data_IF_403732531004
#
_entry.id   IF_403732531004
#
_cell.length_a   1.000
_cell.length_b   1.000
_cell.length_c   1.000
_cell.angle_alpha   90.00
_cell.angle_beta   90.00
_cell.angle_gamma   90.00
#
_symmetry.space_group_name_H-M   'P 1'
#
loop_
_entity.id
_entity.type
_entity.pdbx_description
1 polymer ?
#
# COMPACT_ATOMS: atom_id res chain seq x y z
N UNK A 1 21.81 -4.89 -40.06
CA UNK A 1 20.95 -3.91 -40.13
C UNK A 1 21.65 -2.79 -38.78
N UNK A 2 22.17 -1.57 -39.27
CA UNK A 2 22.68 -0.59 -38.70
C UNK A 2 22.02 0.63 -37.88
N UNK A 3 20.99 1.18 -38.21
CA UNK A 3 19.90 2.33 -37.98
C UNK A 3 19.09 2.24 -38.85
N UNK A 4 17.51 2.41 -38.14
CA UNK A 4 16.27 3.29 -38.83
C UNK A 4 16.72 4.15 -39.86
N UNK A 5 17.68 4.57 -40.32
CA UNK A 5 17.91 5.74 -41.06
C UNK A 5 18.55 5.30 -42.77
N UNK A 6 19.22 3.83 -42.11
CA UNK A 6 19.64 3.15 -43.37
C UNK A 6 18.66 1.65 -44.28
N UNK A 7 17.86 1.25 -43.30
CA UNK A 7 16.64 0.56 -43.16
C UNK A 7 15.54 0.73 -42.95
N UNK A 8 15.21 1.82 -43.36
CA UNK A 8 13.37 2.20 -42.76
C UNK A 8 12.46 1.11 -42.69
N UNK A 9 12.53 0.06 -43.71
CA UNK A 9 11.50 -1.16 -44.07
C UNK A 9 11.68 -1.48 -42.99
N UNK A 10 12.73 -2.26 -42.43
CA UNK A 10 12.77 -2.88 -41.08
C UNK A 10 12.59 -2.99 -39.68
N UNK A 11 12.05 -2.00 -39.90
CA UNK A 11 11.74 -1.07 -38.27
C UNK A 11 10.13 -0.62 -38.25
N UNK A 12 9.39 -1.02 -39.55
CA UNK A 12 8.26 -1.29 -39.26
C UNK A 12 7.36 -2.20 -38.16
N UNK A 13 8.13 -3.24 -37.80
CA UNK A 13 7.65 -4.19 -37.44
C UNK A 13 7.28 -3.62 -35.76
N UNK A 14 8.49 -2.36 -35.59
CA UNK A 14 8.04 -1.63 -34.29
C UNK A 14 7.27 -0.59 -34.22
N UNK A 15 6.63 0.23 -35.62
CA UNK A 15 5.49 0.84 -35.53
C UNK A 15 4.49 0.10 -35.24
N UNK A 16 4.64 -0.40 -34.08
CA UNK A 16 3.02 -0.86 -33.33
C UNK A 16 2.38 1.08 -32.90
N UNK A 17 1.16 0.48 -33.23
CA UNK A 17 -0.26 1.51 -33.47
C UNK A 17 -0.30 1.64 -31.78
N UNK A 18 -0.31 2.62 -31.13
CA UNK A 18 -0.31 2.50 -30.26
C UNK A 18 -1.94 2.40 -29.69
N UNK A 19 -1.74 1.34 -29.39
CA UNK A 19 -3.39 1.24 -28.64
C UNK A 19 -3.61 1.87 -27.71
N UNK A 20 -4.13 3.00 -27.66
CA UNK A 20 -4.43 3.67 -26.59
C UNK A 20 -4.75 2.72 -25.07
N UNK A 21 -4.23 2.45 -24.22
CA UNK A 21 -4.47 1.49 -22.95
C UNK A 21 -5.46 2.23 -22.87
N UNK A 22 -6.78 1.60 -22.25
CA UNK A 22 -7.97 1.64 -21.59
C UNK A 22 -7.78 3.19 -20.42
N UNK A 23 -7.54 3.85 -20.16
CA UNK A 23 -7.42 5.09 -18.35
C UNK A 23 -8.29 3.69 -17.35
N UNK A 24 -7.47 3.40 -16.74
CA UNK A 24 -7.83 2.30 -15.55
C UNK A 24 -8.42 3.59 -14.57
N UNK A 25 -9.16 3.28 -14.16
CA UNK A 25 -10.18 4.26 -12.91
C UNK A 25 -9.32 4.83 -12.07
N UNK A 26 -9.76 5.93 -11.86
CA UNK A 26 -8.73 6.84 -11.09
C UNK A 26 -9.44 6.30 -9.56
N UNK A 27 -8.10 6.25 -8.70
CA UNK A 27 -8.36 5.88 -7.32
C UNK A 27 -8.52 7.23 -6.62
N UNK A 28 -9.37 6.27 -5.72
CA UNK A 28 -9.63 7.78 -4.09
C UNK A 28 -8.59 8.41 -3.59
N UNK A 29 -8.92 10.19 -4.18
CA UNK A 29 -7.91 10.93 -3.72
C UNK A 29 -8.32 11.14 -1.91
N UNK A 30 -7.15 10.08 -0.86
CA UNK A 30 -7.45 10.09 0.10
C UNK A 30 -6.45 11.19 0.78
N UNK A 31 -6.91 12.17 1.93
CA UNK A 31 -6.08 13.09 2.55
C UNK A 31 -5.23 12.14 3.76
N UNK A 32 -4.16 13.18 3.78
CA UNK A 32 -3.41 11.92 5.20
C UNK A 32 -4.30 12.41 6.14
N UNK A 33 -4.53 11.12 7.10
CA UNK A 33 -5.29 10.81 8.33
C UNK A 33 -3.82 10.73 9.29
N UNK A 34 -4.38 11.37 10.60
CA UNK A 34 -4.02 10.48 12.01
C UNK A 34 -4.31 9.22 12.65
N UNK A 35 -2.98 8.44 12.75
CA UNK A 35 -3.38 7.27 13.01
C UNK A 35 -4.02 7.38 14.14
N UNK A 36 -5.10 6.50 15.11
CA UNK A 36 -5.64 6.15 16.13
C UNK A 36 -5.50 4.94 16.50
N UNK A 37 -5.77 4.37 17.37
CA UNK A 37 -5.34 2.95 18.57
C UNK A 37 -5.68 1.78 16.71
N UNK A 38 -7.23 1.57 16.95
CA UNK A 38 -7.42 0.77 15.67
C UNK A 38 -6.49 0.84 14.30
N UNK A 39 -6.12 1.71 14.16
CA UNK A 39 -4.95 1.95 13.05
C UNK A 39 -3.65 1.61 13.29
N UNK A 40 -3.05 1.75 14.42
CA UNK A 40 -2.01 0.95 15.07
C UNK A 40 -2.28 -0.64 14.95
N UNK A 41 -3.50 -1.17 15.79
CA UNK A 41 -3.70 -2.27 15.74
C UNK A 41 -3.54 -3.34 14.34
N UNK A 42 -4.39 -2.58 13.38
CA UNK A 42 -4.45 -3.10 11.77
C UNK A 42 -3.19 -3.25 10.72
N UNK A 43 -2.28 -1.93 11.39
CA UNK A 43 -0.65 -1.72 10.85
C UNK A 43 0.25 -3.15 11.58
N UNK A 44 -0.17 -3.28 12.45
CA UNK A 44 1.05 -4.03 13.59
C UNK A 44 0.58 -5.84 12.64
N UNK A 45 -0.88 -5.85 12.85
CA UNK A 45 -1.39 -7.03 12.08
C UNK A 45 -1.17 -6.85 10.38
N UNK A 46 -1.12 -6.40 9.90
CA UNK A 46 -0.88 -6.84 8.28
C UNK A 46 0.87 -6.31 8.22
N UNK A 47 1.83 -6.08 9.12
CA UNK A 47 3.01 -6.70 9.12
C UNK A 47 3.31 -7.83 9.78
N UNK A 48 2.59 -8.23 11.03
CA UNK A 48 3.03 -9.78 11.47
C UNK A 48 2.50 -10.79 9.88
N UNK A 49 0.92 -10.66 9.64
CA UNK A 49 0.80 -11.07 8.35
C UNK A 49 1.74 -11.12 7.38
N UNK A 50 2.26 -10.00 6.89
CA UNK A 50 3.57 -10.02 5.98
C UNK A 50 4.59 -10.67 5.95
N UNK A 51 4.96 -10.63 7.35
CA UNK A 51 6.55 -11.37 7.57
C UNK A 51 5.97 -12.54 7.52
N UNK A 52 4.95 -13.34 8.10
CA UNK A 52 4.70 -14.75 8.10
C UNK A 52 4.58 -14.87 6.67
N UNK A 53 3.93 -14.26 5.90
CA UNK A 53 3.63 -14.43 4.24
C UNK A 53 4.52 -14.93 3.73
N UNK A 54 6.10 -13.85 3.83
CA UNK A 54 7.04 -13.67 3.04
C UNK A 54 8.32 -15.24 3.66
N UNK A 55 7.72 -15.47 5.24
CA UNK A 55 9.00 -16.48 5.15
C UNK A 55 7.98 -17.73 4.91
N UNK A 56 6.55 -17.77 4.85
CA UNK A 56 5.90 -19.31 3.99
C UNK A 56 6.02 -19.21 2.38
N UNK A 57 6.33 -18.45 1.66
CA UNK A 57 6.42 -17.89 0.59
C UNK A 57 8.38 -18.34 0.02
N UNK A 58 8.76 -17.22 0.61
CA UNK A 58 10.72 -17.17 0.19
C UNK A 58 11.07 -18.22 1.03
N UNK A 59 10.37 -18.57 2.43
CA UNK A 59 11.77 -18.79 3.48
C UNK A 59 12.56 -17.63 4.08
N UNK A 60 12.51 -18.16 5.39
CA UNK A 60 13.34 -17.29 6.25
C UNK A 60 14.51 -16.50 6.00
N UNK A 61 15.02 -17.40 5.43
CA UNK A 61 16.71 -16.76 4.70
C UNK A 61 16.04 -15.12 3.75
N UNK A 62 15.45 -14.87 3.16
CA UNK A 62 14.93 -14.37 1.74
C UNK A 62 13.81 -13.21 3.49
N UNK A 63 13.20 -13.54 4.31
CA UNK A 63 12.70 -12.42 4.99
C UNK A 63 14.07 -11.42 5.99
N UNK A 64 15.24 -12.36 6.26
CA UNK A 64 16.53 -11.63 6.91
C UNK A 64 17.01 -10.70 5.38
N UNK A 65 17.18 -11.28 4.40
CA UNK A 65 17.82 -10.10 3.65
C UNK A 65 17.21 -9.26 2.29
N UNK A 66 15.63 -9.69 2.64
CA UNK A 66 14.93 -8.52 1.52
C UNK A 66 14.12 -7.72 2.56
N UNK A 67 13.36 -8.73 3.33
CA UNK A 67 12.56 -8.07 4.35
C UNK A 67 11.26 -8.29 3.60
N UNK A 68 9.70 -8.02 4.25
CA UNK A 68 8.57 -8.52 3.92
C UNK A 68 8.13 -7.77 2.68
N UNK A 69 8.47 -6.73 2.41
CA UNK A 69 8.30 -6.06 1.45
C UNK A 69 8.38 -6.70 0.13
N UNK A 70 8.95 -8.13 0.10
CA UNK A 70 8.64 -9.22 -0.86
C UNK A 70 7.40 -9.53 -1.14
N UNK A 71 6.43 -9.95 -0.15
CA UNK A 71 5.49 -9.78 -0.67
C UNK A 71 4.23 -8.69 -0.61
N UNK A 72 4.46 -7.89 0.30
CA UNK A 72 3.67 -6.45 0.14
C UNK A 72 4.51 -5.22 0.40
N UNK A 73 4.60 -4.73 -0.74
CA UNK A 73 5.09 -3.21 -1.01
C UNK A 73 4.68 -2.32 0.83
N UNK A 74 5.60 -1.31 0.89
CA UNK A 74 5.62 -0.40 1.63
C UNK A 74 4.19 0.95 1.23
N UNK A 75 4.44 1.02 0.03
CA UNK A 75 3.49 2.12 -0.45
C UNK A 75 2.06 1.35 -0.24
N UNK A 76 1.83 0.42 -0.80
CA UNK A 76 0.64 -0.93 -0.91
C UNK A 76 -0.04 -0.38 0.43
N UNK A 77 1.22 -1.26 1.32
CA UNK A 77 0.39 -1.40 3.25
C UNK A 77 -0.23 -0.14 3.00
N UNK A 78 0.75 1.36 3.34
CA UNK A 78 0.39 2.45 3.61
C UNK A 78 -0.88 2.84 2.73
N UNK A 79 -1.18 2.43 1.50
CA UNK A 79 -2.37 3.01 0.85
C UNK A 79 -3.37 2.04 1.35
N UNK A 80 -3.14 0.68 1.68
CA UNK A 80 -4.46 -0.04 2.58
C UNK A 80 -4.58 0.20 3.49
N UNK A 81 -3.82 0.99 4.78
CA UNK A 81 -3.92 1.92 5.76
C UNK A 81 -5.06 2.92 5.49
N UNK A 82 -4.79 3.78 4.98
CA UNK A 82 -5.14 4.89 4.45
C UNK A 82 -6.63 4.57 3.57
N UNK A 83 -7.11 3.31 2.80
CA UNK A 83 -8.12 3.15 2.82
C UNK A 83 -9.26 2.33 3.57
N UNK A 84 -8.32 2.21 4.18
CA UNK A 84 -9.14 1.10 5.47
C UNK A 84 -9.68 2.03 6.62
N UNK A 85 -8.68 2.82 7.10
CA UNK A 85 -9.22 4.69 7.52
C UNK A 85 -10.80 4.82 7.09
N UNK A 86 -10.64 5.16 6.12
CA UNK A 86 -11.73 5.80 5.00
C UNK A 86 -13.12 4.75 4.62
N UNK A 87 -12.78 3.16 4.88
CA UNK A 87 -13.56 2.28 5.22
C UNK A 87 -14.13 2.35 3.10
N UNK A 88 -12.67 2.40 2.51
CA UNK A 88 -12.72 1.95 1.19
C UNK A 88 -12.76 0.65 1.13
N UNK A 89 -12.40 0.04 1.39
CA UNK A 89 -12.05 -1.21 1.11
C UNK A 89 -13.18 -2.61 2.06
N UNK A 90 -13.91 -2.90 1.03
CA UNK A 90 -15.14 -3.33 1.68
C UNK A 90 -14.56 -5.06 1.01
N UNK A 91 -13.99 -5.30 0.17
CA UNK A 91 -14.26 -6.17 -0.90
C UNK A 91 -12.72 -6.39 -1.23
N UNK A 92 -11.83 -7.82 -1.83
CA UNK A 92 -10.95 -7.53 -3.07
C UNK A 92 -11.36 -7.55 -3.62
N UNK A 93 -11.66 -6.93 -4.68
CA UNK A 93 -12.18 -5.88 -5.97
C UNK A 93 -12.11 -4.73 -5.39
N UNK A 94 -12.33 -4.06 -4.62
CA UNK A 94 -12.16 -2.75 -3.57
C UNK A 94 -10.40 -2.71 -3.16
N UNK A 95 -9.99 -3.53 -2.65
CA UNK A 95 -8.72 -3.66 -2.46
C UNK A 95 -7.82 -3.02 -3.59
N UNK A 96 -8.00 -4.42 -4.56
CA UNK A 96 -7.54 -4.66 -6.20
C UNK A 96 -7.65 -3.17 -6.62
N UNK A 97 -8.72 -2.38 -6.84
CA UNK A 97 -9.27 -1.05 -7.31
C UNK A 97 -8.40 -0.06 -6.82
N UNK A 98 -8.29 0.31 -5.45
CA UNK A 98 -7.41 1.21 -4.37
C UNK A 98 -5.76 0.88 -4.54
N UNK A 99 -5.48 0.07 -4.63
CA UNK A 99 -4.42 -0.07 -3.99
C UNK A 99 -3.50 -0.69 -5.70
N UNK A 100 -4.04 -1.15 -6.65
CA UNK A 100 -3.46 -1.75 -8.00
C UNK A 100 -2.39 -2.60 -7.58
N UNK A 101 -2.54 -3.10 -6.62
CA UNK A 101 -1.77 -4.44 -6.06
C UNK A 101 -1.86 -5.85 -6.63
N UNK A 102 -0.74 -6.00 -7.51
CA UNK A 102 -0.72 -7.09 -8.80
C UNK A 102 -1.09 -8.56 -8.28
N UNK A 103 -0.57 -8.72 -6.68
CA UNK A 103 -0.67 -9.83 -5.67
C UNK A 103 -2.43 -9.98 -5.12
N UNK A 104 -2.90 -8.84 -5.32
CA UNK A 104 -4.44 -8.54 -5.12
C UNK A 104 -5.03 -10.27 -5.28
N UNK A 105 -4.85 -10.68 -6.50
CA UNK A 105 -5.41 -12.16 -6.54
C UNK A 105 -5.16 -13.10 -5.47
N UNK A 106 -4.06 -13.12 -5.14
CA UNK A 106 -3.40 -14.45 -4.52
C UNK A 106 -3.85 -14.13 -3.19
N UNK A 107 -3.68 -12.90 -2.90
CA UNK A 107 -3.22 -12.34 -1.02
C UNK A 107 -4.66 -11.55 -0.57
N UNK A 108 -5.30 -11.22 -1.28
CA UNK A 108 -6.12 -10.03 -1.17
C UNK A 108 -7.10 -10.45 -0.42
N UNK A 109 -7.80 -11.90 -0.32
CA UNK A 109 -9.08 -12.82 0.60
C UNK A 109 -8.38 -12.16 2.32
N UNK A 110 -7.03 -13.10 1.98
CA UNK A 110 -6.49 -12.76 3.53
C UNK A 110 -6.58 -11.76 4.23
N UNK A 111 -5.37 -10.60 3.54
CA UNK A 111 -5.56 -9.15 3.95
C UNK A 111 -7.26 -8.37 4.16
N UNK A 112 -8.06 -8.95 2.98
CA UNK A 112 -9.29 -8.26 3.43
C UNK A 112 -9.88 -9.19 5.00
N UNK A 113 -9.78 -10.49 5.52
CA UNK A 113 -9.90 -11.17 6.63
C UNK A 113 -9.58 -10.29 7.74
N UNK A 114 -7.84 -9.93 7.55
CA UNK A 114 -7.27 -9.11 8.37
C UNK A 114 -7.82 -7.62 9.03
N UNK A 115 -8.52 -7.15 8.00
CA UNK A 115 -8.60 -5.81 7.73
C UNK A 115 -9.96 -6.02 8.80
N UNK A 116 -11.15 -6.64 8.14
CA UNK A 116 -12.13 -6.90 8.72
C UNK A 116 -12.19 -7.43 10.45
N UNK A 117 -11.45 -8.16 10.75
CA UNK A 117 -11.13 -8.62 12.24
C UNK A 117 -11.00 -7.46 12.70
N UNK A 118 -10.32 -6.40 12.29
CA UNK A 118 -9.68 -5.07 13.48
C UNK A 118 -10.67 -3.79 13.11
N UNK A 119 -11.24 -3.86 11.82
CA UNK A 119 -11.59 -2.64 11.36
C UNK A 119 -13.29 -3.29 11.00
N UNK A 120 -14.44 -3.19 12.13
CA UNK A 120 -15.75 -3.38 12.16
C UNK A 120 -16.01 -2.55 11.10
N UNK A 121 -17.07 -3.12 9.65
CA UNK A 121 -17.58 -2.40 8.69
C UNK A 121 -19.16 -2.79 8.87
N UNK A 122 -19.79 -1.36 9.69
CA UNK A 122 -20.95 -1.60 10.06
C UNK A 122 -21.82 -1.95 8.54
N UNK A 123 -22.17 -3.25 8.68
CA UNK A 123 -23.59 -3.83 7.93
C UNK A 123 -24.58 -2.62 8.33
N UNK A 124 -24.83 -1.73 7.25
CA UNK A 124 -26.19 -1.31 7.15
C UNK A 124 -27.12 -2.26 6.83
N UNK A 125 -27.86 -2.37 7.36
CA UNK A 125 -29.42 -3.50 6.50
C UNK A 125 -29.92 -2.53 5.96
N UNK A 126 -29.93 -3.04 4.49
CA UNK A 126 -30.98 -2.94 3.66
C UNK A 126 -32.58 -2.56 4.27
N UNK A 127 -32.93 -1.23 4.45
CA UNK A 127 -34.20 -1.26 4.65
C UNK A 127 -34.68 -0.70 3.62
N UNK A 128 -35.73 -1.89 2.62
CA UNK A 128 -36.18 -2.00 1.37
C UNK A 128 -37.71 -1.60 2.01
N UNK A 129 -37.64 -0.17 2.12
CA UNK A 129 -38.94 0.79 2.31
C UNK A 129 -39.65 0.32 0.70
N UNK A 130 -40.09 -0.72 0.50
CA UNK A 130 -41.45 -1.16 -0.42
C UNK A 130 -42.51 -0.02 -0.53
N UNK A 131 -42.37 1.69 -1.05
CA UNK A 131 -43.17 2.58 -0.59
C UNK A 131 -44.22 1.89 -1.80
N UNK A 132 -45.08 1.49 -1.57
CA UNK A 132 -46.41 1.18 -2.99
C UNK A 132 -46.70 2.22 -3.75
N UNK A 133 -45.88 2.25 -4.65
CA UNK A 133 -46.64 3.18 -5.79
C UNK A 133 -47.98 3.45 -5.63
N UNK A 134 -48.44 4.47 -5.58
CA UNK A 134 -50.02 4.38 -5.86
C UNK A 134 -50.22 4.94 -7.12
N UNK A 135 -50.45 4.19 -7.69
CA UNK A 135 -51.10 4.28 -9.41
C UNK A 135 -51.84 5.13 -9.56
N UNK A 136 -52.12 6.63 -9.69
CA UNK A 136 -53.25 7.66 -10.31
C UNK A 136 -53.84 6.60 -11.52
N UNK A 137 -54.27 6.48 -11.94
CA UNK A 137 -54.86 6.00 -13.29
C UNK A 137 -55.44 7.53 -13.77
N UNK A 138 -55.34 8.24 -14.76
CA UNK A 138 -55.95 9.49 -15.42
C UNK A 138 -56.06 9.06 -16.99
N UNK A 139 -56.88 8.75 -17.16
CA UNK A 139 -56.92 8.41 -18.95
C UNK A 139 -58.02 9.91 -19.63
N UNK A 140 -56.89 10.42 -20.09
CA UNK A 140 -57.88 11.26 -21.13
C UNK A 140 -56.77 12.14 -22.16
N UNK A 141 -57.41 11.38 -23.44
CA UNK A 141 -56.62 11.91 -24.77
C UNK A 141 -56.95 13.29 -25.17
N UNK A 142 -55.56 14.12 -25.63
CA UNK A 142 -55.91 15.05 -26.46
C UNK A 142 -54.82 15.48 -27.42
N UNK A 143 -54.53 15.38 -29.03
CA UNK A 143 -53.87 15.13 -29.81
C UNK A 143 -53.15 16.39 -29.92
N UNK A 144 -52.08 17.04 -30.18
CA UNK A 144 -51.92 17.87 -31.38
C UNK A 144 -50.29 18.35 -31.49
N UNK A 145 -49.31 18.17 -32.71
CA UNK A 145 -48.76 18.55 -33.12
C UNK A 145 -47.58 19.91 -31.95
N UNK A 146 -46.20 19.61 -32.53
CA UNK A 146 -45.36 20.66 -33.38
C UNK A 146 -44.00 20.33 -32.86
N UNK A 147 -43.54 20.11 -33.54
CA UNK A 147 -41.55 20.37 -34.18
C UNK A 147 -40.84 20.59 -33.41
N UNK A 148 -39.57 20.71 -32.52
CA UNK A 148 -38.98 21.90 -31.95
C UNK A 148 -37.74 21.26 -32.24
N UNK A 149 -36.05 21.17 -32.97
CA UNK A 149 -35.22 21.19 -32.90
C UNK A 149 -34.80 22.05 -31.95
N UNK A 150 -33.54 21.66 -31.30
CA UNK A 150 -32.36 22.00 -32.00
C UNK A 150 -30.92 21.48 -31.43
N UNK A 151 -30.10 21.53 -32.28
CA UNK A 151 -28.81 22.39 -32.32
C UNK A 151 -27.98 21.38 -31.68
N UNK A 152 -27.07 20.51 -32.28
CA UNK A 152 -25.62 20.18 -31.93
C UNK A 152 -24.59 21.78 -32.02
N UNK A 153 -23.97 21.25 -30.74
CA UNK A 153 -23.04 22.35 -30.19
C UNK A 153 -21.86 20.95 -30.25
N UNK A 154 -21.15 21.40 -31.04
CA UNK A 154 -19.35 21.17 -31.24
C UNK A 154 -18.37 21.74 -30.83
N UNK A 155 -18.29 21.48 -29.08
CA UNK A 155 -16.97 22.26 -28.88
C UNK A 155 -15.42 21.85 -29.03
N UNK A 156 -15.04 22.32 -29.59
CA UNK A 156 -13.87 22.61 -30.16
C UNK A 156 -12.85 22.95 -29.28
N UNK A 157 -12.31 22.32 -28.34
CA UNK A 157 -11.18 22.58 -27.59
C UNK A 157 -10.06 22.34 -28.12
N UNK A 158 -9.16 23.39 -28.98
CA UNK A 158 -7.86 23.46 -29.08
C UNK A 158 -7.15 23.50 -27.87
N UNK A 159 -6.05 22.98 -27.39
CA UNK A 159 -5.17 22.50 -26.90
C UNK A 159 -3.63 23.47 -27.08
N UNK A 160 -3.42 24.84 -26.91
CA UNK A 160 -2.19 25.07 -27.38
C UNK A 160 -0.97 25.14 -26.47
N UNK A 161 -0.09 24.52 -26.60
CA UNK A 161 1.40 24.57 -25.47
C UNK A 161 2.14 25.31 -26.05
N UNK A 162 2.78 26.19 -24.74
CA UNK A 162 4.40 26.38 -25.16
C UNK A 162 5.61 25.60 -23.95
N UNK A 163 6.54 25.47 -24.37
CA UNK A 163 7.55 26.03 -25.04
C UNK A 163 8.66 25.46 -23.84
N UNK A 164 9.25 24.37 -24.21
CA UNK A 164 10.85 24.36 -23.40
C UNK A 164 11.70 25.38 -23.43
N UNK A 165 12.46 25.64 -22.47
CA UNK A 165 13.85 26.13 -22.07
C UNK A 165 14.46 25.20 -21.20
N UNK A 166 15.69 24.82 -22.09
CA UNK A 166 16.46 23.75 -21.76
C UNK A 166 17.52 24.57 -20.83
N UNK A 167 17.95 23.55 -20.14
CA UNK A 167 19.71 24.01 -19.25
C UNK A 167 20.28 22.62 -19.19
N UNK A 168 21.22 22.09 -19.85
CA UNK A 168 22.61 20.72 -20.14
C UNK A 168 23.45 20.97 -19.37
N UNK A 169 23.59 20.58 -18.50
CA UNK A 169 24.86 19.43 -18.06
C UNK A 169 25.82 20.97 -17.09
N UNK A 170 26.03 19.75 -16.14
CA UNK A 170 27.83 19.20 -15.97
C UNK A 170 28.02 18.11 -14.67
N UNK A 171 28.76 17.17 -15.32
CA UNK A 171 29.28 16.06 -14.77
C UNK A 171 30.05 16.00 -13.54
N UNK A 172 29.90 16.09 -12.35
CA UNK A 172 31.31 15.60 -11.37
C UNK A 172 31.01 14.29 -10.37
N UNK A 173 31.44 13.23 -10.99
CA UNK A 173 31.63 11.92 -9.95
C UNK A 173 32.54 12.40 -9.26
N UNK A 174 31.99 12.34 -8.01
CA UNK A 174 33.24 12.05 -6.98
C UNK A 174 32.36 10.94 -6.08
N UNK A 175 32.54 9.44 -6.06
CA UNK A 175 32.07 8.36 -5.11
C UNK A 175 33.23 8.35 -3.79
N UNK A 176 32.89 9.22 -3.29
CA UNK A 176 33.31 9.06 -1.74
C UNK A 176 32.07 8.04 -0.95
N UNK A 177 32.28 7.22 -0.55
CA UNK A 177 31.50 6.32 0.32
C UNK A 177 31.16 6.74 1.71
N UNK A 178 30.34 7.79 2.16
CA UNK A 178 29.95 8.68 3.24
C UNK A 178 28.62 7.34 3.81
N UNK A 179 29.76 6.87 4.66
CA UNK A 179 28.76 6.41 5.12
C UNK A 179 27.53 6.84 5.83
N UNK A 180 25.98 6.23 5.89
CA UNK A 180 25.62 6.78 6.37
C UNK A 180 25.19 6.42 7.74
N UNK A 181 24.89 7.54 8.90
CA UNK A 181 24.76 7.52 10.17
C UNK A 181 23.49 8.19 10.43
N UNK A 182 22.74 7.14 11.08
CA UNK A 182 21.44 7.54 11.91
C UNK A 182 21.42 8.64 12.50
N UNK A 183 20.60 9.56 12.06
CA UNK A 183 20.62 11.45 12.62
C UNK A 183 19.89 10.77 14.20
N UNK A 184 18.98 10.26 14.73
CA UNK A 184 19.02 9.78 16.05
C UNK A 184 20.20 9.34 17.05
N UNK A 185 20.52 8.30 16.36
CA UNK A 185 21.67 7.62 17.21
C UNK A 185 22.91 7.86 17.11
N UNK A 186 23.23 8.37 15.64
CA UNK A 186 25.20 8.37 15.27
C UNK A 186 25.27 7.09 14.73
N UNK A 187 24.79 6.00 15.08
CA UNK A 187 25.44 4.52 14.57
C UNK A 187 25.37 4.25 12.47
N UNK A 188 26.19 3.50 12.40
CA UNK A 188 26.05 3.13 10.99
C UNK A 188 25.55 1.79 11.54
N UNK A 189 24.93 1.59 10.32
CA UNK A 189 24.15 0.27 10.05
C UNK A 189 22.77 -0.52 10.35
N UNK A 190 21.91 0.72 10.83
CA UNK A 190 20.34 0.92 11.07
C UNK A 190 19.92 0.85 9.94
N UNK A 191 20.36 -0.02 8.87
CA UNK A 191 19.08 -0.22 7.86
C UNK A 191 17.75 -0.88 8.13
N UNK A 192 16.90 0.25 7.66
CA UNK A 192 15.23 0.09 7.84
C UNK A 192 15.16 -0.87 8.60
N UNK A 193 15.73 -2.59 8.69
CA UNK A 193 15.00 -3.37 8.08
C UNK A 193 15.23 -4.35 9.37
N UNK A 194 15.68 -3.78 10.86
CA UNK A 194 15.63 -4.66 11.67
C UNK A 194 14.97 -3.44 13.09
N UNK A 195 14.16 -2.43 12.33
CA UNK A 195 13.63 -1.46 13.71
C UNK A 195 12.18 -1.98 14.41
N UNK A 196 11.56 -3.02 14.00
CA UNK A 196 10.45 -4.22 14.32
C UNK A 196 10.92 -5.17 15.09
N UNK A 197 12.12 -5.80 14.86
CA UNK A 197 12.38 -6.77 15.90
C UNK A 197 12.85 -6.37 17.19
N UNK A 198 12.89 -5.24 17.42
CA UNK A 198 13.24 -5.04 19.11
C UNK A 198 11.62 -4.43 19.91
N UNK A 199 10.78 -4.73 18.99
CA UNK A 199 9.06 -4.43 19.53
C UNK A 199 8.74 -4.46 20.63
N UNK A 200 9.06 -5.70 21.46
CA UNK A 200 8.41 -6.72 22.55
C UNK A 200 9.26 -6.80 24.02
N UNK A 201 10.42 -6.44 23.57
CA UNK A 201 11.70 -6.04 24.83
C UNK A 201 11.64 -5.58 25.61
N UNK A 202 10.51 -4.10 25.76
CA UNK A 202 10.21 -3.68 27.50
C UNK A 202 8.92 -3.05 27.74
N UNK A 203 8.00 -4.34 27.97
CA UNK A 203 6.54 -4.22 28.80
C UNK A 203 7.16 -5.31 29.56
N UNK A 204 7.69 -5.09 30.83
CA UNK A 204 7.62 -5.74 32.19
C UNK A 204 7.50 -4.58 32.73
N UNK A 205 5.76 -4.01 33.25
CA UNK A 205 5.84 -5.11 34.16
C UNK A 205 4.10 -4.91 34.64
N UNK A 206 3.41 -6.35 35.30
CA UNK A 206 1.96 -6.77 35.17
C UNK A 206 1.57 -7.03 34.71
N UNK A 207 0.76 -8.10 34.89
CA UNK A 207 0.14 -9.25 34.88
C UNK A 207 -0.98 -9.29 33.97
N UNK A 208 -1.21 -10.11 32.56
CA UNK A 208 -1.96 -10.54 32.06
C UNK A 208 -1.00 -12.28 31.32
N UNK A 209 -1.77 -13.06 31.66
CA UNK A 209 -1.45 -14.54 31.10
C UNK A 209 -2.15 -14.68 30.45
N UNK A 210 -1.73 -14.97 29.43
CA UNK A 210 -2.10 -16.33 28.44
C UNK A 210 -1.46 -16.34 26.81
N UNK A 211 -1.31 -17.66 26.18
CA UNK A 211 -0.95 -18.14 25.62
C UNK A 211 0.44 -18.09 24.42
N UNK A 212 1.18 -19.37 25.00
CA UNK A 212 2.12 -20.41 24.58
C UNK A 212 1.90 -19.89 22.76
N UNK A 213 3.24 -19.71 22.22
CA UNK A 213 3.74 -20.71 20.93
C UNK A 213 4.49 -20.25 19.94
N UNK A 214 5.85 -20.38 20.32
CA UNK A 214 6.65 -20.74 19.25
C UNK A 214 8.08 -20.53 19.86
N UNK A 215 9.14 -21.20 19.57
CA UNK A 215 10.60 -21.14 20.64
C UNK A 215 11.21 -20.22 19.55
N UNK A 216 11.94 -19.67 20.83
CA UNK A 216 13.11 -18.96 20.29
C UNK A 216 14.28 -19.56 20.68
N UNK A 217 15.14 -20.07 20.15
CA UNK A 217 16.31 -20.95 20.64
C UNK A 217 17.35 -19.57 21.57
N UNK A 218 17.73 -20.09 22.98
CA UNK A 218 18.92 -19.79 23.80
C UNK A 218 19.83 -18.75 23.27
N UNK A 219 19.87 -17.89 23.22
CA UNK A 219 21.16 -16.70 23.70
C UNK A 219 21.57 -16.77 25.23
N UNK A 220 23.01 -17.46 24.93
CA UNK A 220 23.41 -17.56 26.11
C UNK A 220 24.06 -16.19 26.63
N UNK A 221 23.65 -15.85 28.28
CA UNK A 221 23.97 -14.71 28.61
C UNK A 221 25.41 -14.88 29.44
N UNK A 222 26.02 -14.00 28.88
CA UNK A 222 27.57 -13.70 29.46
C UNK A 222 27.31 -12.85 30.58
N UNK A 223 27.61 -13.87 31.76
CA UNK A 223 28.33 -13.46 33.14
C UNK A 223 29.15 -12.57 33.25
N UNK A 224 28.87 -10.94 33.32
CA UNK A 224 29.81 -10.23 33.71
C UNK A 224 30.41 -9.87 35.21
N UNK A 225 31.45 -10.83 35.30
CA UNK A 225 32.53 -10.51 36.64
C UNK A 225 32.94 -9.11 36.94
N UNK A 226 32.33 -8.26 38.12
CA UNK A 226 33.04 -7.84 38.82
C UNK A 226 32.61 -7.19 40.40
N UNK A 227 33.15 -8.57 40.95
CA UNK A 227 33.15 -8.35 42.66
C UNK A 227 34.40 -8.03 42.94
N UNK A 228 34.38 -6.96 43.70
CA UNK A 228 35.71 -6.74 44.18
C UNK A 228 35.49 -7.45 45.29
N UNK A 229 36.75 -8.11 45.70
CA UNK A 229 36.97 -9.11 47.28
C UNK A 229 37.83 -7.64 47.63
N UNK A 230 37.06 -6.86 49.29
CA UNK A 230 38.30 -6.36 49.76
C UNK A 230 37.67 -7.06 51.21
N UNK A 231 39.33 -7.58 50.95
CA UNK A 231 40.00 -8.74 52.36
C UNK A 231 40.24 -7.39 53.54
N UNK A 232 39.70 -7.45 54.65
CA UNK A 232 39.89 -6.81 55.79
C UNK A 232 40.64 -7.75 56.76
N UNK A 233 41.96 -7.47 56.91
CA UNK A 233 42.88 -8.28 57.92
C UNK A 233 42.83 -7.67 59.02
N UNK A 234 42.75 -8.34 60.31
CA UNK A 234 42.64 -7.95 61.66
C UNK A 234 41.44 -7.38 62.21
#
# INVERSE_FOLDING_TARGET
ICCNIHHPNTFHLFDSSFVPVPKLPNRSRLNKFKMGPKEYELCEALEDWREGKTCEIHGELNLIDIGPSLVMPDDILDCIMTCAHYLKIKSVDDLRHETHWSKTNQFGAEVIYVIHHIIHIPITPVVFTTTPLQSQCSILQTSMSFPVTPSSVNLSMSWQLPAELGHQSETTSNLSSKKNKCSACGLEGHNHTLSWFLRHHDCTDEGSHFYLGHNCTTCAMHPDHSGKENISML
#
